data_IF_202465144390
#
_entry.id   IF_202465144390
#
_cell.length_a   1.000
_cell.length_b   1.000
_cell.length_c   1.000
_cell.angle_alpha   90.00
_cell.angle_beta   90.00
_cell.angle_gamma   90.00
#
_symmetry.space_group_name_H-M   'P 1'
#
loop_
_entity.id
_entity.type
_entity.pdbx_description
1 polymer ?
#
# COMPACT_ATOMS: atom_id res chain seq x y z
N UNK A 1 -4.24 8.99 -29.37
CA UNK A 1 -3.73 8.94 -28.15
C UNK A 1 -1.87 9.19 -27.74
N UNK A 2 -1.52 9.75 -27.12
CA UNK A 2 0.15 10.55 -26.60
C UNK A 2 0.95 9.56 -26.80
N UNK A 3 1.50 9.11 -27.38
CA UNK A 3 2.49 7.73 -27.43
C UNK A 3 4.00 8.66 -26.56
N UNK A 4 3.61 9.17 -25.94
CA UNK A 4 4.57 10.04 -25.15
C UNK A 4 5.28 8.79 -24.09
N UNK A 5 6.33 8.65 -23.92
CA UNK A 5 7.29 7.58 -23.03
C UNK A 5 7.06 8.02 -21.99
N UNK A 6 6.51 6.77 -21.03
CA UNK A 6 6.26 6.94 -19.49
C UNK A 6 7.39 7.97 -18.83
N UNK A 7 9.17 7.34 -19.44
CA UNK A 7 10.19 7.74 -18.41
C UNK A 7 10.64 9.54 -18.73
N UNK A 8 9.56 10.13 -19.52
CA UNK A 8 9.23 11.66 -19.55
C UNK A 8 8.46 11.89 -19.18
N UNK A 9 7.44 11.51 -17.90
CA UNK A 9 6.63 11.90 -17.64
C UNK A 9 7.07 13.02 -15.91
N UNK A 10 6.83 14.52 -15.87
CA UNK A 10 7.41 14.88 -14.79
C UNK A 10 7.18 14.66 -13.21
N UNK A 11 7.25 14.59 -12.07
CA UNK A 11 6.32 14.37 -10.88
C UNK A 11 5.13 15.20 -10.35
N UNK A 12 5.21 16.37 -11.65
CA UNK A 12 3.95 16.92 -11.32
C UNK A 12 3.21 17.27 -12.63
N UNK A 13 3.16 16.11 -13.46
CA UNK A 13 2.45 16.06 -14.74
C UNK A 13 1.28 14.99 -14.12
N UNK A 14 -0.17 15.05 -14.74
CA UNK A 14 -0.86 13.98 -14.46
C UNK A 14 -0.91 13.13 -16.01
N UNK A 15 -1.20 11.90 -15.58
CA UNK A 15 -1.18 10.75 -16.55
C UNK A 15 -2.57 10.06 -16.78
N UNK A 16 -2.48 10.60 -18.12
CA UNK A 16 -4.30 10.17 -18.76
C UNK A 16 -4.15 8.84 -18.58
N UNK A 17 -5.02 7.92 -18.31
CA UNK A 17 -5.31 6.28 -18.53
C UNK A 17 -6.96 6.10 -19.21
N UNK A 18 -6.75 5.12 -19.71
CA UNK A 18 -7.72 4.40 -20.26
C UNK A 18 -9.65 4.33 -19.45
N UNK A 19 -10.47 4.59 -19.94
CA UNK A 19 -11.43 4.22 -19.62
C UNK A 19 -11.64 5.59 -18.24
N UNK A 20 -11.42 6.37 -18.78
CA UNK A 20 -11.56 7.83 -18.29
C UNK A 20 -10.85 7.64 -16.65
N UNK A 21 -10.15 7.49 -16.24
CA UNK A 21 -8.94 7.52 -15.08
C UNK A 21 -7.86 8.36 -15.21
N UNK A 22 -7.33 8.85 -14.77
CA UNK A 22 -5.76 9.73 -14.60
C UNK A 22 -5.23 9.46 -13.23
N UNK A 23 -3.55 9.41 -13.46
CA UNK A 23 -3.00 9.38 -12.27
C UNK A 23 -2.09 10.63 -11.93
N UNK A 24 -2.59 11.32 -11.31
CA UNK A 24 -2.89 12.60 -10.67
C UNK A 24 -1.65 12.89 -9.40
N UNK A 25 -0.33 13.78 -9.40
CA UNK A 25 0.72 13.65 -8.66
C UNK A 25 -0.11 14.30 -7.32
N UNK A 26 0.29 13.37 -6.00
CA UNK A 26 0.07 13.69 -4.86
C UNK A 26 1.50 13.57 -4.19
N UNK A 27 1.33 14.68 -3.04
CA UNK A 27 2.27 13.68 -2.05
C UNK A 27 1.28 13.11 -0.70
N UNK A 28 1.73 12.79 -0.36
CA UNK A 28 1.33 11.60 0.86
C UNK A 28 2.47 11.61 2.02
N UNK A 29 2.01 11.71 3.28
CA UNK A 29 2.41 12.06 4.75
C UNK A 29 2.06 11.16 5.55
N UNK A 30 2.81 10.34 5.87
CA UNK A 30 2.28 9.62 7.32
C UNK A 30 2.15 10.78 8.79
N UNK A 31 1.29 10.52 9.12
CA UNK A 31 1.57 11.37 10.72
C UNK A 31 1.35 10.84 11.85
N UNK A 32 2.28 10.89 12.64
CA UNK A 32 1.97 10.14 14.24
C UNK A 32 1.57 11.22 14.92
N UNK A 33 1.11 11.47 16.19
CA UNK A 33 1.27 12.70 17.02
C UNK A 33 1.29 11.87 18.69
N UNK A 34 2.15 12.69 19.19
CA UNK A 34 2.26 12.82 20.18
C UNK A 34 2.39 13.73 21.45
N UNK A 35 1.93 12.99 22.87
CA UNK A 35 2.05 14.09 23.46
C UNK A 35 2.94 14.56 23.98
N UNK A 36 3.32 16.20 24.19
CA UNK A 36 5.27 16.19 24.35
C UNK A 36 5.15 16.91 26.26
N UNK A 37 3.77 17.26 26.21
CA UNK A 37 3.43 17.77 28.22
C UNK A 37 3.25 16.13 28.77
N UNK A 38 2.70 16.71 29.82
CA UNK A 38 1.98 16.02 31.09
C UNK A 38 0.56 15.51 31.12
N UNK A 39 -0.13 16.65 30.29
CA UNK A 39 -1.31 17.11 30.39
C UNK A 39 -1.78 15.80 30.03
N UNK A 40 -3.16 15.35 30.48
CA UNK A 40 -4.35 14.02 30.30
C UNK A 40 -5.37 14.98 29.12
N UNK A 41 -4.83 16.28 28.64
CA UNK A 41 -6.24 16.84 27.72
C UNK A 41 -6.96 16.06 26.50
N UNK A 42 -7.97 15.61 26.22
CA UNK A 42 -8.78 15.14 25.33
C UNK A 42 -7.78 15.65 24.06
N UNK A 43 -7.73 14.87 23.33
CA UNK A 43 -7.11 15.59 21.90
C UNK A 43 -8.31 15.61 20.94
N UNK A 44 -8.61 17.17 20.25
CA UNK A 44 -9.56 17.58 19.66
C UNK A 44 -8.87 17.63 18.48
N UNK A 45 -9.07 16.85 17.62
CA UNK A 45 -9.20 16.28 15.90
C UNK A 45 -9.37 17.58 15.46
N UNK A 46 -10.21 18.24 14.82
CA UNK A 46 -10.39 19.47 14.80
C UNK A 46 -9.82 20.80 15.11
N UNK A 47 -9.36 21.28 15.90
CA UNK A 47 -8.69 22.39 16.40
C UNK A 47 -6.87 21.93 15.77
N UNK A 48 -6.15 20.30 16.30
CA UNK A 48 -5.40 20.33 15.65
C UNK A 48 -5.49 20.10 13.62
N UNK A 49 -6.31 19.91 13.49
CA UNK A 49 -6.01 19.86 11.82
C UNK A 49 -6.51 21.32 11.61
N UNK A 50 -6.68 22.38 12.23
CA UNK A 50 -7.01 23.88 11.73
C UNK A 50 -5.42 24.24 11.92
N UNK A 51 -4.88 24.28 13.14
CA UNK A 51 -3.81 24.97 13.73
C UNK A 51 -2.35 24.15 12.38
N UNK A 52 -3.06 22.79 12.20
CA UNK A 52 -1.78 22.35 11.68
C UNK A 52 -1.92 22.70 10.06
N UNK A 53 -2.96 23.22 9.41
CA UNK A 53 -3.09 23.61 8.14
C UNK A 53 -2.81 24.91 8.28
N UNK A 54 -2.84 25.79 9.31
CA UNK A 54 -2.67 27.05 9.19
C UNK A 54 -0.89 27.61 9.30
N UNK A 55 -0.36 26.35 10.15
CA UNK A 55 1.07 26.04 9.99
C UNK A 55 1.44 25.86 8.74
N UNK A 56 1.17 24.57 8.10
CA UNK A 56 1.33 24.43 6.63
C UNK A 56 1.26 25.32 5.74
N UNK A 57 0.45 26.19 6.10
CA UNK A 57 0.17 27.73 4.88
C UNK A 57 0.92 28.96 5.41
N UNK A 58 1.05 29.14 6.85
CA UNK A 58 2.07 30.21 7.16
C UNK A 58 3.73 29.69 6.53
N UNK A 59 3.58 28.24 6.93
CA UNK A 59 5.64 28.24 6.57
C UNK A 59 5.96 27.78 5.52
N UNK A 60 5.09 27.22 4.53
CA UNK A 60 5.67 26.78 3.16
C UNK A 60 4.31 27.44 1.71
N UNK A 61 3.65 28.31 2.63
CA UNK A 61 2.51 28.97 1.23
C UNK A 61 1.50 28.28 0.35
N UNK A 62 1.36 26.53 1.40
CA UNK A 62 0.65 25.69 0.76
C UNK A 62 -0.73 25.87 1.00
N UNK A 63 -1.76 25.85 0.67
CA UNK A 63 -3.21 25.68 0.71
C UNK A 63 -3.60 24.11 0.75
N UNK A 64 -3.52 23.46 1.95
CA UNK A 64 -4.73 22.17 2.31
C UNK A 64 -5.75 22.41 2.38
N UNK A 65 -6.51 21.60 1.91
CA UNK A 65 -8.13 21.57 2.40
C UNK A 65 -8.02 20.61 3.52
N UNK A 66 -9.00 20.95 4.43
CA UNK A 66 -9.79 19.95 5.59
C UNK A 66 -9.72 18.48 5.23
N UNK A 67 -10.52 18.43 3.98
CA UNK A 67 -10.65 16.68 3.74
C UNK A 67 -9.23 16.16 3.45
N UNK A 68 -8.27 16.78 2.73
CA UNK A 68 -7.15 16.51 2.38
C UNK A 68 -5.97 16.16 3.80
N UNK A 69 -6.97 16.56 4.56
CA UNK A 69 -5.47 16.35 6.37
C UNK A 69 -6.95 15.11 7.09
N UNK A 70 -6.80 13.96 6.92
CA UNK A 70 -7.32 13.13 7.45
C UNK A 70 -6.46 12.94 9.12
N UNK A 71 -6.98 12.81 10.39
CA UNK A 71 -6.59 12.55 11.77
C UNK A 71 -7.82 11.46 12.24
N UNK A 72 -7.42 10.69 13.12
CA UNK A 72 -7.44 9.75 14.04
C UNK A 72 -7.27 9.41 14.97
N UNK A 73 -8.07 10.02 16.01
CA UNK A 73 -7.59 9.88 18.05
C UNK A 73 -7.38 8.36 18.18
N UNK A 74 -6.76 7.55 18.24
CA UNK A 74 -6.80 5.96 18.99
C UNK A 74 -7.71 6.01 20.11
N UNK A 75 -8.90 4.67 19.87
CA UNK A 75 -9.75 4.73 20.92
C UNK A 75 -9.64 4.58 22.78
N UNK A 76 -8.16 3.53 22.63
CA UNK A 76 -7.97 3.49 24.07
C UNK A 76 -7.02 4.55 24.83
N UNK A 77 -6.85 5.79 24.73
CA UNK A 77 -6.07 6.82 25.09
C UNK A 77 -5.92 6.91 26.64
N UNK A 78 -6.37 5.64 27.47
CA UNK A 78 -6.73 5.59 28.98
C UNK A 78 -5.60 4.32 29.26
N UNK A 79 -5.37 3.45 28.11
CA UNK A 79 -4.36 2.33 28.44
C UNK A 79 -3.46 2.53 28.36
N UNK A 80 -3.28 3.06 27.10
CA UNK A 80 -1.89 3.39 26.30
C UNK A 80 -0.69 3.97 27.17
N UNK A 81 0.35 3.97 27.04
CA UNK A 81 1.76 4.16 28.22
C UNK A 81 2.05 5.78 27.73
N UNK A 82 2.12 6.37 28.31
CA UNK A 82 2.59 8.13 28.20
C UNK A 82 3.55 8.47 27.12
N UNK A 83 4.40 7.61 26.51
CA UNK A 83 5.01 7.93 24.99
C UNK A 83 4.48 7.54 23.97
N UNK A 84 3.11 6.69 24.03
CA UNK A 84 2.69 6.04 23.14
C UNK A 84 2.00 7.05 22.20
N UNK A 85 1.75 7.18 20.87
CA UNK A 85 1.20 7.81 19.98
C UNK A 85 -0.52 8.14 20.20
N UNK A 86 -0.66 9.16 20.48
CA UNK A 86 -2.37 9.34 20.84
C UNK A 86 -3.49 10.08 19.45
N UNK A 87 -2.89 10.11 17.61
CA UNK A 87 -3.60 10.20 16.76
C UNK A 87 -2.54 9.70 15.77
N UNK A 88 -2.85 9.40 15.12
CA UNK A 88 -2.56 9.10 13.82
C UNK A 88 -2.96 9.58 12.52
N UNK A 89 -2.28 10.04 11.20
CA UNK A 89 -3.16 11.09 10.28
C UNK A 89 -2.52 10.58 8.96
N UNK A 90 -3.06 11.00 8.11
CA UNK A 90 -2.85 11.38 6.47
C UNK A 90 -2.58 12.49 6.22
N UNK A 91 -1.81 12.89 5.49
CA UNK A 91 -1.63 14.71 4.61
C UNK A 91 -1.60 14.48 3.38
N UNK A 92 -2.21 14.33 2.67
CA UNK A 92 -2.15 14.81 1.34
C UNK A 92 -1.82 16.27 0.56
N UNK A 93 -1.00 16.49 -0.26
CA UNK A 93 -0.65 17.66 -1.25
C UNK A 93 -1.01 17.50 -2.67
N UNK A 94 -2.06 18.23 -3.34
CA UNK A 94 -2.16 17.15 -4.90
C UNK A 94 -1.80 18.67 -5.50
N UNK A 95 -2.06 19.92 -4.84
CA UNK A 95 -1.35 20.80 -5.85
C UNK A 95 -0.22 21.07 -5.65
N UNK A 96 0.62 21.15 -6.40
CA UNK A 96 2.15 21.13 -6.60
C UNK A 96 2.04 21.62 -8.04
N UNK A 97 1.67 22.98 -8.43
CA UNK A 97 1.75 23.63 -9.55
C UNK A 97 2.80 24.77 -8.82
N UNK A 98 2.90 25.31 -7.62
CA UNK A 98 3.70 26.12 -7.30
C UNK A 98 5.42 25.48 -7.31
N UNK A 99 5.60 23.98 -7.67
CA UNK A 99 6.89 23.18 -7.90
C UNK A 99 7.18 23.62 -9.31
N UNK A 100 6.61 24.19 -10.14
CA UNK A 100 7.18 24.54 -11.47
C UNK A 100 8.42 25.43 -11.34
N UNK A 101 8.28 26.26 -10.52
CA UNK A 101 9.56 27.37 -10.53
C UNK A 101 10.57 26.89 -9.58
N UNK A 102 10.40 26.01 -8.97
CA UNK A 102 11.28 25.08 -8.15
C UNK A 102 12.21 24.10 -8.73
N UNK A 103 11.74 22.97 -9.80
CA UNK A 103 12.19 22.16 -10.80
C UNK A 103 12.33 22.66 -11.93
N UNK A 104 12.12 23.83 -12.50
CA UNK A 104 12.19 24.50 -13.38
C UNK A 104 11.48 23.82 -14.94
N UNK A 105 11.26 24.97 -15.92
CA UNK A 105 10.10 24.79 -16.50
C UNK A 105 11.20 24.42 -18.07
N UNK A 106 12.05 24.40 -18.32
CA UNK A 106 13.06 23.93 -19.37
C UNK A 106 13.13 22.61 -19.68
N UNK A 107 13.30 22.02 -20.69
CA UNK A 107 13.07 20.68 -21.03
C UNK A 107 14.09 19.76 -20.42
N UNK A 108 15.43 20.16 -20.27
CA UNK A 108 16.47 18.97 -20.60
C UNK A 108 16.90 18.38 -19.34
N UNK A 109 16.17 17.72 -18.22
CA UNK A 109 16.44 16.83 -17.92
C UNK A 109 15.22 16.18 -16.46
N UNK A 110 14.60 15.00 -16.92
CA UNK A 110 13.79 14.38 -16.36
C UNK A 110 14.05 14.09 -14.33
N UNK A 111 15.39 13.36 -14.89
CA UNK A 111 16.01 12.83 -13.96
C UNK A 111 16.42 13.92 -12.46
N UNK A 112 17.19 15.34 -13.20
CA UNK A 112 17.04 16.52 -12.41
C UNK A 112 15.93 17.01 -12.11
N UNK A 113 14.60 17.36 -12.49
CA UNK A 113 13.13 17.64 -12.16
C UNK A 113 12.74 16.02 -10.63
N UNK A 114 13.11 15.30 -11.18
CA UNK A 114 12.79 14.26 -10.02
C UNK A 114 13.70 14.16 -8.64
N UNK A 115 15.24 14.83 -8.70
CA UNK A 115 15.97 15.14 -7.77
C UNK A 115 15.65 16.66 -6.89
N UNK A 116 15.37 17.13 -7.42
CA UNK A 116 15.08 18.24 -6.77
C UNK A 116 13.63 18.41 -6.21
N UNK A 117 12.76 17.35 -6.42
CA UNK A 117 10.95 17.01 -6.25
C UNK A 117 11.70 16.25 -4.90
N UNK A 118 12.45 15.48 -4.84
CA UNK A 118 12.78 14.79 -3.76
C UNK A 118 13.57 15.50 -2.72
N UNK A 119 14.20 16.62 -3.32
CA UNK A 119 15.07 17.61 -2.11
C UNK A 119 13.97 18.13 -1.53
N UNK A 120 13.28 18.69 -2.70
CA UNK A 120 12.27 19.43 -1.56
C UNK A 120 11.23 18.78 -0.67
N UNK A 121 11.04 17.45 -1.32
CA UNK A 121 9.70 16.49 -0.50
C UNK A 121 10.72 16.10 1.13
N UNK A 122 11.84 15.78 0.99
CA UNK A 122 12.94 15.58 2.10
C UNK A 122 13.26 17.07 2.85
N UNK A 123 12.88 18.09 2.26
CA UNK A 123 13.17 19.18 3.44
C UNK A 123 11.36 19.93 3.80
N UNK A 124 10.34 19.46 2.90
CA UNK A 124 9.01 19.24 3.96
C UNK A 124 8.91 18.76 4.75
N UNK A 125 9.30 17.33 5.01
CA UNK A 125 9.48 16.56 6.06
C UNK A 125 10.53 17.08 7.26
N UNK A 126 11.57 17.51 7.41
CA UNK A 126 12.20 17.32 8.06
C UNK A 126 11.76 18.88 8.71
N UNK A 127 10.66 19.96 8.20
CA UNK A 127 10.74 20.85 8.83
C UNK A 127 9.07 20.52 8.91
N UNK A 128 8.84 19.25 8.88
CA UNK A 128 7.23 18.89 9.81
C UNK A 128 7.16 18.38 10.93
N UNK A 129 8.64 17.46 10.46
CA UNK A 129 8.75 16.43 11.50
C UNK A 129 9.60 17.01 12.70
N UNK A 130 8.92 16.46 13.77
CA UNK A 130 9.42 17.04 15.46
C UNK A 130 9.09 18.28 15.81
N UNK A 131 7.89 19.35 15.31
CA UNK A 131 7.01 20.33 15.55
C UNK A 131 6.52 19.98 16.78
N UNK A 132 6.49 21.25 17.45
CA UNK A 132 5.62 20.86 18.81
C UNK A 132 4.40 22.32 18.36
N UNK A 133 3.29 21.58 18.30
CA UNK A 133 1.78 22.44 18.20
C UNK A 133 1.16 22.72 19.50
N UNK A 134 1.20 23.74 19.54
CA UNK A 134 0.58 23.82 21.13
C UNK A 134 -1.48 24.37 21.06
N UNK A 135 -2.12 23.42 21.86
CA UNK A 135 -3.01 23.21 21.33
C UNK A 135 -3.65 24.14 23.20
N UNK A 136 -4.12 25.31 23.34
CA UNK A 136 -5.01 25.51 24.48
C UNK A 136 -4.12 25.26 25.71
N UNK A 137 -2.76 25.40 25.66
CA UNK A 137 -1.89 25.08 26.55
C UNK A 137 -1.52 23.63 26.74
N UNK A 138 -1.72 22.73 25.81
CA UNK A 138 -0.96 21.73 25.63
C UNK A 138 -0.09 21.66 24.65
N UNK A 139 0.92 21.07 24.66
CA UNK A 139 1.85 20.67 23.51
C UNK A 139 1.66 19.47 22.91
N UNK A 140 1.61 19.10 21.40
CA UNK A 140 1.39 18.13 21.26
C UNK A 140 2.97 17.70 19.87
N UNK A 141 3.73 17.09 19.98
CA UNK A 141 4.43 16.26 19.02
C UNK A 141 4.11 15.63 18.03
N UNK A 142 4.17 16.74 16.71
CA UNK A 142 4.24 15.96 15.60
C UNK A 142 5.48 14.90 14.97
N UNK A 143 5.39 13.75 14.42
CA UNK A 143 6.60 13.08 13.56
C UNK A 143 5.60 12.80 12.57
N UNK A 144 6.62 13.14 11.40
CA UNK A 144 5.79 12.65 10.27
C UNK A 144 7.07 11.87 9.02
N UNK A 145 6.45 10.87 8.57
CA UNK A 145 6.85 9.88 7.51
C UNK A 145 6.30 10.10 6.14
N UNK A 146 7.41 9.66 5.10
CA UNK A 146 7.04 9.42 3.84
C UNK A 146 7.10 7.76 4.04
N UNK A 147 5.19 7.12 3.00
CA UNK A 147 5.29 5.74 3.34
C UNK A 147 5.67 5.21 2.34
N UNK A 148 6.41 3.99 2.68
CA UNK A 148 7.07 2.97 1.48
C UNK A 148 6.09 3.00 0.29
N UNK A 149 4.77 3.02 0.25
CA UNK A 149 4.16 3.13 -1.47
C UNK A 149 4.64 3.66 -2.38
N UNK A 150 5.27 4.87 -1.58
CA UNK A 150 5.44 6.67 -2.65
C UNK A 150 7.11 6.82 -2.01
N UNK A 151 7.95 5.61 -1.34
CA UNK A 151 9.43 5.94 -1.72
C UNK A 151 10.06 4.37 -2.57
N UNK A 152 9.78 5.12 -4.19
CA UNK A 152 10.56 4.75 -4.89
C UNK A 152 12.24 4.02 -4.81
N UNK A 153 12.89 4.66 -4.14
CA UNK A 153 14.43 4.94 -4.24
C UNK A 153 14.64 3.75 -2.98
N UNK A 154 13.77 3.85 -2.02
CA UNK A 154 13.90 2.81 -1.03
C UNK A 154 13.45 1.69 -1.43
N UNK A 155 12.21 1.38 -2.10
CA UNK A 155 11.95 0.25 -2.42
C UNK A 155 12.78 -0.65 -3.64
N UNK A 156 13.53 0.63 -4.64
CA UNK A 156 14.85 -0.17 -5.29
C UNK A 156 15.84 -0.67 -4.59
N UNK A 157 16.53 0.01 -4.03
CA UNK A 157 17.38 -0.16 -2.86
C UNK A 157 16.99 -1.84 -2.73
N UNK A 158 15.99 -1.42 -1.71
CA UNK A 158 15.52 -2.93 -1.16
C UNK A 158 15.49 -4.37 -1.98
N UNK A 159 14.99 -4.53 -3.07
CA UNK A 159 15.35 -5.02 -4.50
C UNK A 159 16.52 -5.78 -4.90
N UNK A 160 17.08 -4.48 -5.12
CA UNK A 160 18.71 -4.70 -5.53
C UNK A 160 19.33 -5.66 -4.55
N UNK A 161 19.57 -5.05 -3.00
CA UNK A 161 19.81 -6.20 -1.97
C UNK A 161 19.32 -7.28 -2.04
N UNK A 162 17.99 -7.42 -2.38
CA UNK A 162 17.57 -9.15 -2.14
C UNK A 162 18.24 -9.76 -3.55
N UNK A 163 18.41 -8.96 -4.63
CA UNK A 163 18.98 -9.33 -5.86
C UNK A 163 20.86 -10.09 -6.04
N UNK A 164 21.17 -8.95 -4.70
CA UNK A 164 22.37 -8.99 -4.57
C UNK A 164 23.08 -9.57 -3.31
N UNK A 165 21.99 -10.24 -2.57
CA UNK A 165 22.86 -10.85 -1.18
C UNK A 165 21.51 -11.95 -1.04
N UNK A 166 20.09 -12.24 -1.67
CA UNK A 166 19.50 -13.39 -1.73
C UNK A 166 20.09 -14.46 -2.25
N UNK A 167 20.81 -14.75 -2.60
CA UNK A 167 21.48 -15.87 -3.38
C UNK A 167 22.25 -17.00 -2.36
N UNK A 168 21.87 -16.30 -0.98
CA UNK A 168 22.94 -16.77 -0.11
C UNK A 168 22.17 -18.63 0.29
N UNK A 169 21.06 -18.61 0.46
CA UNK A 169 19.90 -19.62 0.69
C UNK A 169 19.47 -20.21 0.39
N UNK A 170 18.60 -19.79 -0.57
CA UNK A 170 17.56 -20.59 -1.73
C UNK A 170 17.75 -20.47 -3.05
N UNK A 171 17.63 -21.24 -3.81
CA UNK A 171 17.71 -21.72 -5.72
C UNK A 171 16.76 -20.25 -6.24
N UNK A 172 16.62 -19.23 -5.64
CA UNK A 172 16.16 -18.15 -6.49
C UNK A 172 17.09 -17.83 -7.35
N UNK A 173 16.46 -18.16 -8.60
CA UNK A 173 17.60 -17.93 -9.79
C UNK A 173 18.42 -16.68 -9.64
N UNK A 174 19.71 -16.48 -9.87
CA UNK A 174 20.68 -15.64 -10.04
C UNK A 174 20.23 -14.44 -11.09
N UNK A 175 18.91 -14.23 -11.77
CA UNK A 175 18.43 -13.62 -13.10
C UNK A 175 16.64 -13.25 -13.15
N UNK A 176 16.45 -13.03 -11.81
CA UNK A 176 15.05 -13.16 -11.99
C UNK A 176 14.78 -11.29 -11.40
N UNK A 177 15.34 -10.42 -11.73
CA UNK A 177 14.75 -9.09 -12.09
C UNK A 177 12.97 -9.25 -11.48
N UNK A 178 13.23 -8.34 -10.83
CA UNK A 178 11.10 -8.00 -10.96
C UNK A 178 10.66 -7.63 -11.41
N UNK A 179 9.20 -8.31 -11.51
CA UNK A 179 8.61 -8.01 -13.08
C UNK A 179 7.14 -8.30 -12.58
N UNK A 180 7.10 -7.96 -11.35
CA UNK A 180 5.31 -7.96 -10.96
C UNK A 180 5.45 -6.86 -9.84
N UNK A 181 4.00 -5.74 -9.94
CA UNK A 181 4.14 -4.45 -8.61
C UNK A 181 2.81 -5.83 -8.27
N UNK A 182 2.58 -5.13 -7.17
CA UNK A 182 1.27 -5.40 -6.54
C UNK A 182 0.71 -4.02 -6.02
N UNK A 183 -0.59 -3.70 -6.71
CA UNK A 183 -1.34 -2.66 -6.13
C UNK A 183 -2.71 -2.93 -5.22
N UNK A 184 -2.73 -2.47 -4.01
CA UNK A 184 -3.35 -2.07 -3.06
C UNK A 184 -4.61 -1.49 -2.95
N UNK A 185 -5.95 -1.44 -2.73
CA UNK A 185 -7.26 -0.30 -2.20
C UNK A 185 -7.35 0.68 -3.08
N UNK A 186 -7.66 0.03 -4.91
CA UNK A 186 -8.01 0.26 -5.82
C UNK A 186 -9.38 0.00 -5.67
N UNK A 187 -10.78 1.05 -6.01
CA UNK A 187 -11.81 0.82 -6.12
C UNK A 187 -12.66 -0.03 -6.55
N UNK A 188 -13.16 -1.06 -6.16
CA UNK A 188 -13.59 -2.25 -7.23
C UNK A 188 -14.63 -1.97 -8.48
N UNK A 189 -15.40 -0.79 -8.04
CA UNK A 189 -16.27 -0.22 -9.01
C UNK A 189 -15.44 0.59 -10.40
N UNK A 190 -14.34 1.03 -10.06
CA UNK A 190 -13.08 1.85 -11.08
C UNK A 190 -12.93 1.07 -12.11
N UNK A 191 -12.91 -0.59 -11.60
CA UNK A 191 -11.95 -1.23 -12.54
C UNK A 191 -13.38 -2.17 -13.27
N UNK A 192 -14.85 -2.00 -12.69
CA UNK A 192 -15.77 -2.94 -12.59
C UNK A 192 -16.08 -2.69 -14.39
N UNK A 193 -17.19 -3.76 -14.99
CA UNK A 193 -17.83 -3.81 -15.93
C UNK A 193 -18.98 -2.26 -15.86
N UNK A 194 -19.37 -1.10 -16.48
CA UNK A 194 -20.28 -0.21 -16.17
C UNK A 194 -21.70 -0.45 -15.92
N UNK A 195 -21.85 -1.28 -16.26
CA UNK A 195 -23.49 -1.43 -16.46
C UNK A 195 -23.71 -2.79 -15.72
N UNK A 196 -22.86 -3.93 -14.83
CA UNK A 196 -23.13 -5.09 -14.77
C UNK A 196 -22.81 -6.07 -13.80
N UNK A 197 -21.41 -4.76 -13.08
CA UNK A 197 -20.89 -6.01 -11.91
C UNK A 197 -20.31 -4.67 -10.74
N UNK A 198 -20.40 -4.85 -9.28
CA UNK A 198 -20.23 -4.21 -8.31
C UNK A 198 -18.08 -5.02 -8.56
N UNK A 199 -17.78 -6.39 -8.96
CA UNK A 199 -16.77 -6.67 -9.05
C UNK A 199 -16.11 -6.45 -10.01
N UNK A 200 -14.39 -5.71 -9.96
CA UNK A 200 -13.26 -5.76 -10.96
C UNK A 200 -13.16 -6.79 -11.95
N UNK A 201 -13.48 -6.38 -13.14
CA UNK A 201 -13.59 -7.32 -14.54
C UNK A 201 -11.78 -7.06 -14.91
N UNK A 202 -11.45 -8.48 -14.78
CA UNK A 202 -10.03 -8.33 -15.33
C UNK A 202 -9.40 -7.83 -16.93
N UNK A 203 -10.82 -7.78 -17.52
CA UNK A 203 -10.63 -7.34 -19.10
C UNK A 203 -10.22 -5.68 -18.63
N UNK A 204 -11.48 -4.65 -18.08
CA UNK A 204 -11.41 -3.34 -17.77
C UNK A 204 -10.04 -3.33 -17.62
N UNK A 205 -9.54 -4.30 -16.13
CA UNK A 205 -7.82 -3.84 -15.33
C UNK A 205 -6.77 -3.55 -16.48
N UNK A 206 -7.15 -4.93 -17.37
CA UNK A 206 -6.06 -5.09 -18.41
C UNK A 206 -5.96 -3.59 -19.37
N UNK A 207 -6.94 -3.18 -19.93
CA UNK A 207 -6.99 -1.90 -20.28
C UNK A 207 -6.38 -0.85 -20.29
N UNK A 208 -6.89 -0.34 -18.77
CA UNK A 208 -6.31 0.37 -17.84
C UNK A 208 -4.95 0.43 -17.52
N UNK A 209 -4.75 -0.77 -16.81
CA UNK A 209 -2.93 -1.17 -16.88
C UNK A 209 -2.41 -1.42 -17.82
N UNK A 210 -2.55 -1.46 -19.00
CA UNK A 210 -1.99 -1.93 -20.12
C UNK A 210 -1.38 -0.08 -21.05
N UNK A 211 -1.78 1.14 -20.97
CA UNK A 211 -1.29 2.33 -20.60
C UNK A 211 0.32 2.42 -19.91
N UNK A 212 0.69 1.69 -18.78
CA UNK A 212 1.38 1.28 -18.12
C UNK A 212 2.51 0.71 -18.54
N UNK A 213 2.47 -0.20 -19.55
CA UNK A 213 3.54 -0.95 -20.70
C UNK A 213 2.49 -2.44 -20.82
N UNK A 214 3.78 -3.35 -21.45
CA UNK A 214 3.54 -4.80 -22.23
C UNK A 214 2.90 -5.67 -20.93
N UNK A 215 2.00 -5.87 -20.51
CA UNK A 215 1.46 -6.92 -19.46
C UNK A 215 1.77 -8.04 -20.19
N UNK A 216 2.25 -9.10 -19.14
CA UNK A 216 2.34 -10.50 -19.25
C UNK A 216 1.29 -11.51 -18.39
N UNK A 217 0.92 -11.36 -17.31
CA UNK A 217 -0.09 -11.55 -16.39
C UNK A 217 -0.79 -10.69 -16.05
N UNK A 218 -1.93 -10.89 -15.49
CA UNK A 218 -2.86 -10.10 -14.41
C UNK A 218 -3.69 -10.83 -13.66
N UNK A 219 -3.44 -10.54 -12.29
CA UNK A 219 -4.91 -10.49 -11.62
C UNK A 219 -5.37 -9.94 -10.63
N UNK A 220 -7.06 -9.84 -10.34
CA UNK A 220 -7.25 -9.26 -9.76
C UNK A 220 -8.04 -9.79 -8.56
N UNK A 221 -8.39 -9.52 -7.40
CA UNK A 221 -9.23 -9.93 -6.42
C UNK A 221 -9.83 -8.78 -5.43
N UNK A 222 -10.65 -8.99 -4.84
CA UNK A 222 -11.17 -8.24 -4.34
C UNK A 222 -10.22 -7.90 -2.63
N UNK A 223 -9.57 -6.79 -2.32
CA UNK A 223 -8.95 -6.75 -1.11
C UNK A 223 -9.26 -6.88 -0.05
N UNK A 224 -9.15 -8.21 0.55
CA UNK A 224 -9.34 -8.00 2.09
C UNK A 224 -7.97 -8.16 2.83
N UNK A 225 -7.34 -6.99 2.76
CA UNK A 225 -5.67 -6.98 3.66
C UNK A 225 -5.35 -5.93 3.01
N UNK A 226 -5.74 -4.41 3.57
CA UNK A 226 -5.75 -3.56 4.06
C UNK A 226 -6.06 -3.39 5.17
N UNK A 227 -5.04 -3.17 6.23
CA UNK A 227 -5.37 -2.85 7.64
C UNK A 227 -4.83 -3.38 8.57
N UNK A 228 -2.94 -3.65 8.40
CA UNK A 228 -2.24 -4.18 9.70
C UNK A 228 -1.79 -3.18 10.41
N UNK A 229 -2.93 -2.09 10.47
CA UNK A 229 -3.08 -0.86 10.92
C UNK A 229 -3.97 -1.03 12.32
N UNK A 230 -3.60 -1.68 13.21
CA UNK A 230 -5.02 -2.63 14.23
C UNK A 230 -5.99 -1.61 14.57
N UNK A 231 -5.97 -0.36 14.38
CA UNK A 231 -7.38 0.55 15.00
C UNK A 231 -8.42 0.63 13.13
N UNK A 232 -8.22 0.04 12.21
CA UNK A 232 -8.79 0.03 10.42
C UNK A 232 -10.16 -0.47 11.05
N UNK A 233 -11.38 -0.72 11.94
CA UNK A 233 -12.23 -1.35 12.18
C UNK A 233 -13.33 -1.09 10.46
N UNK A 234 -13.15 -0.23 9.32
CA UNK A 234 -13.51 0.85 8.98
C UNK A 234 -13.70 0.28 7.41
N UNK A 235 -12.72 -0.78 7.43
CA UNK A 235 -12.70 -1.20 5.49
C UNK A 235 -14.01 -2.34 5.46
N UNK A 236 -15.14 -1.57 4.98
CA UNK A 236 -15.93 -2.65 4.63
C UNK A 236 -15.29 -3.01 2.99
N UNK A 237 -15.06 -4.49 3.25
CA UNK A 237 -14.77 -5.82 2.65
C UNK A 237 -15.25 -5.85 1.20
N UNK A 238 -14.95 -5.65 -0.14
CA UNK A 238 -15.35 -6.31 -1.30
C UNK A 238 -15.59 -4.17 -1.67
N UNK A 239 -15.64 -3.53 -1.09
CA UNK A 239 -15.01 -2.10 -2.12
C UNK A 239 -13.96 -1.70 -2.39
N UNK A 240 -13.08 -2.46 -2.16
CA UNK A 240 -11.92 -2.13 -2.86
C UNK A 240 -10.72 -3.62 -3.62
N UNK A 241 -10.25 -3.37 -4.35
CA UNK A 241 -9.64 -4.66 -4.74
C UNK A 241 -7.66 -3.99 -4.69
N UNK A 242 -7.16 -5.55 -5.15
CA UNK A 242 -6.05 -6.16 -5.17
C UNK A 242 -5.80 -6.59 -6.54
N UNK A 243 -4.67 -5.75 -7.30
CA UNK A 243 -4.51 -5.85 -8.50
C UNK A 243 -2.86 -6.18 -8.67
N UNK A 244 -3.03 -7.96 -9.32
CA UNK A 244 -1.53 -8.20 -9.05
C UNK A 244 -0.76 -8.06 -11.00
N UNK A 245 0.04 -7.23 -11.40
CA UNK A 245 0.65 -6.96 -12.47
C UNK A 245 1.98 -7.52 -12.71
N UNK A 246 1.81 -8.26 -13.89
CA UNK A 246 3.70 -9.06 -14.30
C UNK A 246 3.63 -8.42 -15.66
N UNK A 247 4.63 -7.65 -15.76
CA UNK A 247 4.96 -7.06 -17.03
C UNK A 247 5.76 -8.07 -17.88
N UNK A 248 5.72 -7.27 -19.21
CA UNK A 248 7.06 -8.28 -20.00
C UNK A 248 8.62 -8.14 -20.16
N UNK A 249 8.54 -7.20 -19.51
CA UNK A 249 9.98 -6.03 -19.50
C UNK A 249 10.35 -6.06 -18.02
N UNK A 250 11.21 -5.41 -17.43
CA UNK A 250 12.04 -4.73 -16.27
C UNK A 250 11.95 -4.00 -16.92
N UNK A 251 11.96 -2.66 -18.09
CA UNK A 251 11.81 -1.59 -18.31
C UNK A 251 10.11 -1.17 -17.90
N UNK A 252 9.33 -1.73 -18.50
CA UNK A 252 7.79 -1.07 -18.28
C UNK A 252 7.59 -1.51 -17.04
N UNK A 253 8.24 -2.74 -15.96
CA UNK A 253 7.73 -2.17 -14.72
C UNK A 253 8.61 -1.48 -14.07
N UNK A 254 9.71 -1.00 -14.35
CA UNK A 254 10.42 0.32 -13.20
C UNK A 254 9.42 1.51 -14.01
N UNK A 255 9.36 1.93 -15.03
CA UNK A 255 9.09 2.78 -15.24
C UNK A 255 7.53 3.10 -14.73
N UNK A 256 6.79 1.84 -14.83
CA UNK A 256 5.31 2.16 -14.59
C UNK A 256 5.22 2.09 -12.87
N UNK A 257 6.33 1.29 -11.88
CA UNK A 257 6.44 1.84 -10.70
C UNK A 257 6.78 3.19 -10.24
N UNK A 258 7.58 3.22 -10.77
CA UNK A 258 8.30 4.98 -10.71
C UNK A 258 6.87 6.30 -10.84
N UNK A 259 6.26 6.00 -11.55
CA UNK A 259 4.77 6.85 -12.00
C UNK A 259 3.70 6.31 -11.04
N UNK A 260 3.61 5.05 -10.41
CA UNK A 260 2.22 4.80 -9.75
C UNK A 260 2.77 5.35 -8.02
N UNK A 261 4.30 5.24 -7.83
CA UNK A 261 4.89 6.24 -6.89
C UNK A 261 4.07 7.53 -6.66
N UNK A 262 3.47 7.98 -5.19
CA UNK A 262 3.69 9.43 -5.64
C UNK A 262 2.10 10.12 -6.56
N UNK A 263 1.46 9.09 -6.89
CA UNK A 263 -0.10 9.45 -7.57
C UNK A 263 -0.44 9.05 -6.79
N UNK A 264 -2.04 9.73 -7.28
CA UNK A 264 -3.60 8.92 -6.73
C UNK A 264 -4.33 8.65 -8.29
N UNK A 265 -5.65 7.98 -8.02
CA UNK A 265 -6.32 7.49 -9.49
C UNK A 265 -7.47 8.58 -9.03
N UNK A 266 -7.76 9.24 -9.81
CA UNK A 266 -8.87 10.38 -10.17
C UNK A 266 -9.91 9.98 -11.47
N UNK A 267 -10.94 9.69 -10.72
CA UNK A 267 -12.15 9.87 -12.11
C UNK A 267 -12.12 11.07 -12.73
N UNK A 268 -12.34 11.05 -13.83
CA UNK A 268 -12.51 12.56 -15.27
C UNK A 268 -14.27 12.59 -14.33
N UNK A 269 -14.37 13.74 -14.94
CA UNK A 269 -15.45 14.34 -14.09
C UNK A 269 -15.95 14.53 -12.78
N UNK A 270 -14.85 13.52 -12.15
CA UNK A 270 -15.03 13.65 -10.45
C UNK A 270 -14.21 14.45 -9.64
N UNK A 271 -14.65 14.71 -8.57
CA UNK A 271 -13.54 15.19 -7.26
C UNK A 271 -12.71 13.92 -6.93
N UNK A 272 -13.45 12.75 -6.33
CA UNK A 272 -13.10 11.78 -5.87
C UNK A 272 -11.68 11.38 -6.15
N UNK A 273 -10.75 10.86 -5.21
CA UNK A 273 -9.65 10.55 -5.96
C UNK A 273 -9.35 9.29 -5.33
N UNK A 274 -8.49 8.50 -5.12
CA UNK A 274 -8.42 6.75 -4.66
C UNK A 274 -6.97 6.74 -4.61
N UNK A 275 -6.67 6.96 -3.37
CA UNK A 275 -5.37 6.47 -3.19
C UNK A 275 -5.25 4.86 -2.77
N UNK A 276 -3.83 4.76 -2.99
CA UNK A 276 -3.76 2.87 -3.23
C UNK A 276 -2.53 3.27 -2.45
N UNK A 277 -1.97 1.69 -2.44
CA UNK A 277 -0.38 1.39 -1.64
C UNK A 277 -0.24 0.47 -2.74
N UNK A 278 1.19 1.04 -3.31
CA UNK A 278 2.05 0.12 -4.09
C UNK A 278 3.14 -0.45 -3.32
N UNK A 279 3.23 -2.09 -4.02
CA UNK A 279 4.39 -2.68 -3.90
C UNK A 279 5.17 -3.66 -4.85
N UNK A 280 6.33 -4.25 -4.70
CA UNK A 280 6.56 -5.11 -5.66
C UNK A 280 6.69 -6.74 -5.00
N UNK A 281 6.24 -8.10 -5.81
CA UNK A 281 6.29 -8.87 -5.40
C UNK A 281 7.43 -9.36 -4.92
N UNK A 282 7.72 -9.49 -3.84
CA UNK A 282 8.74 -10.68 -3.02
C UNK A 282 9.68 -12.02 -2.83
N UNK A 283 7.80 -12.56 -3.26
CA UNK A 283 7.67 -14.11 -2.79
C UNK A 283 7.58 -14.84 -4.29
N UNK A 284 7.10 -14.51 -5.64
CA UNK A 284 6.80 -14.80 -6.86
C UNK A 284 5.30 -15.48 -6.76
N UNK A 285 4.44 -14.46 -6.58
CA UNK A 285 3.02 -15.05 -6.45
C UNK A 285 2.64 -15.27 -8.08
N UNK A 286 3.04 -15.28 -9.10
CA UNK A 286 3.39 -16.50 -10.26
C UNK A 286 3.94 -16.78 -10.78
N UNK A 287 4.81 -17.47 -9.78
CA UNK A 287 5.89 -18.70 -9.52
C UNK A 287 5.22 -19.89 -8.97
N UNK A 288 4.47 -19.52 -7.73
CA UNK A 288 3.75 -20.40 -6.67
C UNK A 288 2.18 -20.86 -7.20
N UNK A 289 1.79 -19.57 -7.99
CA UNK A 289 0.81 -20.17 -8.78
C UNK A 289 0.89 -21.39 -9.63
N UNK A 290 2.06 -21.23 -10.34
CA UNK A 290 2.30 -22.34 -11.68
C UNK A 290 2.35 -23.57 -10.30
N UNK A 291 3.39 -23.93 -9.38
CA UNK A 291 3.62 -24.58 -8.62
C UNK A 291 2.67 -25.28 -7.79
N UNK A 292 1.67 -24.98 -7.53
CA UNK A 292 0.34 -25.57 -7.00
C UNK A 292 -0.76 -25.75 -7.75
N UNK A 293 -0.74 -25.44 -9.41
CA UNK A 293 -1.84 -25.55 -10.24
C UNK A 293 -0.80 -27.19 -10.91
N UNK A 294 0.77 -27.23 -10.61
CA UNK A 294 1.36 -28.67 -10.93
C UNK A 294 1.42 -29.38 -9.97
N UNK A 295 1.60 -29.57 -8.60
CA UNK A 295 1.17 -30.08 -7.71
C UNK A 295 -0.29 -30.87 -7.33
N UNK A 296 -1.59 -29.82 -7.81
CA UNK A 296 -2.34 -30.42 -8.04
C UNK A 296 -2.84 -30.99 -9.38
N UNK A 297 -1.78 -31.08 -10.36
CA UNK A 297 -1.68 -32.22 -11.22
C UNK A 297 -1.07 -33.60 -11.12
N UNK A 298 -0.30 -33.25 -10.69
CA UNK A 298 0.64 -34.37 -9.58
C UNK A 298 -0.01 -35.31 -8.81
N UNK A 299 -1.18 -34.97 -7.51
CA UNK A 299 -1.93 -35.74 -7.04
C UNK A 299 -2.88 -36.61 -7.89
N UNK A 300 -3.05 -37.77 -8.13
CA UNK A 300 -3.77 -38.70 -8.55
C UNK A 300 -5.33 -38.48 -8.14
N UNK A 301 -6.36 -38.11 -8.84
CA UNK A 301 -7.77 -38.19 -8.77
C UNK A 301 -7.48 -39.36 -7.56
N UNK A 302 -7.56 -39.60 -6.39
CA UNK A 302 -8.29 -40.59 -5.74
C UNK A 302 -9.78 -40.89 -5.95
N UNK A 303 -10.02 -41.57 -6.81
CA UNK A 303 -11.21 -42.00 -7.29
C UNK A 303 -12.57 -42.39 -6.06
N UNK A 304 -13.42 -40.99 -6.08
CA UNK A 304 -14.62 -41.08 -5.81
C UNK A 304 -15.17 -42.22 -6.12
N UNK A 305 -15.47 -43.94 -5.75
CA UNK A 305 -15.98 -44.83 -5.88
C UNK A 305 -16.74 -44.76 -4.90
N UNK A 306 -18.27 -44.46 -5.47
CA UNK A 306 -19.43 -44.43 -4.25
C UNK A 306 -19.73 -46.10 -4.19
N UNK A 307 -19.42 -47.10 -3.53
CA UNK A 307 -20.66 -48.34 -3.20
C UNK A 307 -20.62 -48.67 -1.84
N UNK A 308 -21.45 -48.40 -1.99
CA UNK A 308 -22.92 -48.90 -0.60
C UNK A 308 -22.73 -50.40 -0.56
N UNK A 309 -23.33 -50.82 0.28
CA UNK A 309 -22.97 -52.05 0.88
C UNK A 309 -22.72 -53.33 1.88
N UNK A 310 -23.51 -52.56 2.91
CA UNK A 310 -23.74 -54.20 4.33
C UNK A 310 -22.89 -54.52 4.96
N UNK A 311 -23.17 -54.12 6.19
CA UNK A 311 -23.15 -55.01 7.50
C UNK A 311 -22.57 -55.80 7.66
N UNK A 312 -21.10 -55.86 9.03
CA UNK A 312 -21.26 -57.46 9.79
C UNK A 312 -20.87 -56.61 11.21
N UNK A 313 -21.49 -56.76 12.53
CA UNK A 313 -21.15 -56.48 13.76
C UNK A 313 -20.48 -57.94 14.19
N UNK A 314 -19.31 -57.78 15.42
CA UNK A 314 -18.85 -57.95 16.64
C UNK A 314 -18.04 -57.54 17.13
N UNK A 315 -18.16 -56.71 18.30
CA UNK A 315 -18.86 -57.36 19.63
C UNK A 315 -17.84 -57.73 20.50
N UNK A 316 -17.26 -57.03 22.06
CA UNK A 316 -16.89 -57.28 23.19
C UNK A 316 -15.33 -56.98 22.80
N UNK A 317 -14.67 -57.35 23.62
CA UNK A 317 -15.05 -56.22 25.39
C UNK A 317 -13.65 -55.95 26.09
N UNK A 318 -13.61 -55.31 27.27
CA UNK A 318 -12.32 -54.99 27.65
C UNK A 318 -11.94 -55.63 29.12
N UNK A 319 -10.85 -55.46 29.13
CA UNK A 319 -9.89 -56.11 30.07
C UNK A 319 -8.95 -55.70 31.07
N UNK A 320 -9.05 -55.20 31.99
CA UNK A 320 -7.95 -54.21 32.60
C UNK A 320 -6.25 -55.49 32.98
N UNK A 321 -5.43 -54.57 33.18
CA UNK A 321 -4.37 -55.12 34.25
C UNK A 321 -3.80 -53.96 34.78
N UNK A 322 -3.20 -54.05 36.30
CA UNK A 322 -2.55 -52.93 36.95
C UNK A 322 -1.07 -53.12 37.51
N UNK A 323 -0.57 -51.92 37.73
CA UNK A 323 0.60 -51.42 38.44
C UNK A 323 2.25 -51.93 37.54
N UNK A 324 3.37 -51.24 37.83
CA UNK A 324 3.54 -49.89 38.59
C UNK A 324 3.68 -48.79 37.30
N UNK A 325 4.45 -47.60 38.19
CA UNK A 325 4.74 -47.17 39.42
C UNK A 325 6.10 -45.89 39.24
N UNK A 326 5.08 -44.34 40.06
CA UNK A 326 6.35 -43.61 40.38
C UNK A 326 6.93 -42.72 39.56
N UNK A 327 6.01 -41.68 39.58
CA UNK A 327 6.75 -40.38 39.70
C UNK A 327 7.98 -40.14 40.77
N UNK A 328 8.85 -39.03 40.14
CA UNK A 328 9.84 -37.82 40.95
C UNK A 328 10.13 -36.57 40.22
N UNK A 329 9.79 -35.65 40.67
CA UNK A 329 10.55 -34.40 40.49
C UNK A 329 11.73 -34.83 41.43
N UNK A 330 12.52 -33.28 41.22
CA UNK A 330 13.49 -33.06 41.85
C UNK A 330 14.36 -32.57 41.01
N UNK A 331 15.18 -30.97 41.31
CA UNK A 331 15.30 -30.16 42.22
C UNK A 331 15.80 -29.11 41.79
#
# INVERSE_FOLDING_TARGET
MSNRPLNSLRPTETLELESGLSLVPRVKLLLTVYRADKSVNPFDEWKFKRSLIDYIKSSFFITVPEEDLQIRKFKDLNKRKREEPVARGRLFVHDLGFLSKVIGETEDDVERADKKFLEWRRGFVEKLDGIELNLEGTKFKLNVAVPVSDDFEGMKKEWEEIIAFGARGYQRSAKMQPDTIVLKGMPSRWFAEIRVSSKPSMLVTHTIVSALGKIRNLHVAEDNSIGDDADEEDIVSGLHCKIVVRFEKHKDFYDALKILCGRSLQKQGSRLRADYDVTWDKDGFFLDARHQIEERKRMPARGMEERDGGHRQHSRVSQFSSEEGRKRFKE
#
